data_IF_160100765163
#
_entry.id   IF_160100765163
#
_cell.length_a   1.000
_cell.length_b   1.000
_cell.length_c   1.000
_cell.angle_alpha   90.00
_cell.angle_beta   90.00
_cell.angle_gamma   90.00
#
_symmetry.space_group_name_H-M   'P 1'
#
loop_
_entity.id
_entity.type
_entity.pdbx_description
1 polymer ?
#
# COMPACT_ATOMS: atom_id res chain seq x y z
N UNK A 1 -12.24 -19.85 0.18
CA UNK A 1 -12.87 -18.45 0.03
C UNK A 1 -12.31 -17.70 -0.57
N UNK A 2 -11.03 -17.10 0.90
CA UNK A 2 -10.43 -16.08 0.42
C UNK A 2 -9.93 -15.57 -1.40
N UNK A 3 -9.31 -16.42 -1.65
CA UNK A 3 -8.60 -16.12 -3.35
C UNK A 3 -10.15 -16.22 -4.00
N UNK A 4 -11.56 -16.43 -3.83
CA UNK A 4 -12.54 -16.15 -4.32
C UNK A 4 -12.90 -14.75 -4.59
N UNK A 5 -12.78 -14.23 -3.26
CA UNK A 5 -12.92 -12.99 -2.76
C UNK A 5 -12.01 -12.21 -3.68
N UNK A 6 -10.87 -12.32 -3.53
CA UNK A 6 -9.92 -11.45 -4.50
C UNK A 6 -9.98 -11.43 -5.79
N UNK A 7 -10.89 -12.20 -6.23
CA UNK A 7 -11.15 -12.68 -7.45
C UNK A 7 -12.25 -11.57 -7.80
N UNK A 8 -13.06 -11.37 -6.77
CA UNK A 8 -14.43 -10.58 -6.91
C UNK A 8 -13.89 -9.12 -7.12
N UNK A 9 -12.91 -8.39 -6.21
CA UNK A 9 -12.40 -7.60 -6.19
C UNK A 9 -11.82 -7.20 -7.23
N UNK A 10 -10.88 -7.80 -7.94
CA UNK A 10 -10.26 -7.75 -9.20
C UNK A 10 -11.63 -7.55 -10.19
N UNK A 11 -12.32 -8.01 -10.42
CA UNK A 11 -13.75 -8.16 -11.72
C UNK A 11 -14.07 -6.60 -11.06
N UNK A 12 -14.30 -6.37 -9.89
CA UNK A 12 -15.42 -4.97 -8.99
C UNK A 12 -14.47 -4.05 -10.25
N UNK A 13 -13.32 -3.99 -9.74
CA UNK A 13 -11.89 -3.11 -10.70
C UNK A 13 -11.95 -2.90 -11.96
N UNK A 14 -12.04 -3.85 -12.95
CA UNK A 14 -12.66 -3.94 -14.53
C UNK A 14 -14.05 -3.38 -14.79
N UNK A 15 -14.65 -3.30 -13.93
CA UNK A 15 -16.54 -3.23 -13.96
C UNK A 15 -16.93 -2.15 -13.56
N UNK A 16 -16.05 -1.08 -12.49
CA UNK A 16 -15.98 0.09 -12.20
C UNK A 16 -16.41 1.25 -12.94
N UNK A 17 -17.52 1.72 -12.60
CA UNK A 17 -17.44 3.49 -13.39
C UNK A 17 -16.68 4.38 -13.65
N UNK A 18 -15.78 4.01 -12.06
CA UNK A 18 -14.46 5.00 -11.84
C UNK A 18 -13.32 4.58 -12.80
N UNK A 19 -13.63 3.57 -13.31
CA UNK A 19 -12.61 2.95 -14.60
C UNK A 19 -12.37 3.81 -15.80
N UNK A 20 -11.32 4.25 -16.52
CA UNK A 20 -11.34 5.18 -17.97
C UNK A 20 -10.73 3.83 -19.19
N UNK A 21 -10.70 4.50 -19.78
CA UNK A 21 -10.38 3.56 -21.48
C UNK A 21 -9.07 3.96 -21.86
N UNK A 22 -8.63 3.28 -21.76
CA UNK A 22 -6.89 3.84 -22.45
C UNK A 22 -6.48 2.66 -23.31
N UNK A 23 -7.02 4.00 -24.59
CA UNK A 23 -6.86 4.02 -26.14
C UNK A 23 -5.73 3.03 -26.42
N UNK A 24 -4.53 3.54 -26.44
CA UNK A 24 -3.42 2.95 -26.59
C UNK A 24 -2.90 1.12 -26.14
N UNK A 25 -3.69 1.14 -25.41
CA UNK A 25 -3.45 -0.55 -25.03
C UNK A 25 -4.89 -1.17 -24.94
N UNK A 26 -6.10 -0.40 -25.52
CA UNK A 26 -7.15 -1.30 -25.67
C UNK A 26 -8.03 -1.62 -24.47
N UNK A 27 -7.62 -1.12 -23.23
CA UNK A 27 -7.65 -1.97 -22.02
C UNK A 27 -8.66 -0.53 -21.29
N UNK A 28 -9.26 -1.24 -20.20
CA UNK A 28 -9.73 -0.38 -18.36
C UNK A 28 -8.63 -0.36 -17.57
N UNK A 29 -8.50 0.96 -17.69
CA UNK A 29 -7.23 1.49 -16.46
C UNK A 29 -7.62 1.46 -15.29
N UNK A 30 -6.91 1.00 -14.01
CA UNK A 30 -7.66 1.44 -13.09
C UNK A 30 -8.13 2.32 -12.36
N UNK A 31 -8.95 2.63 -11.38
CA UNK A 31 -9.84 3.94 -11.16
C UNK A 31 -8.52 4.63 -10.24
N UNK A 32 -7.53 4.24 -9.86
CA UNK A 32 -6.88 4.78 -8.52
C UNK A 32 -5.90 5.45 -9.36
N UNK A 33 -5.72 5.91 -10.59
CA UNK A 33 -4.30 6.72 -11.44
C UNK A 33 -4.42 8.08 -10.96
N UNK A 34 -5.17 8.48 -10.16
CA UNK A 34 -4.75 9.71 -9.28
C UNK A 34 -4.60 9.75 -7.92
N UNK A 35 -4.21 8.07 -7.61
CA UNK A 35 -4.40 8.07 -6.29
C UNK A 35 -5.76 8.72 -5.17
N UNK A 36 -6.76 8.68 -5.82
CA UNK A 36 -7.89 8.98 -5.50
C UNK A 36 -9.51 8.49 -5.96
N UNK A 37 -10.51 7.97 -5.51
CA UNK A 37 -11.37 7.63 -5.72
C UNK A 37 -12.71 8.78 -6.79
N UNK A 38 -11.48 8.67 -8.48
CA UNK A 38 -12.06 10.19 -9.17
C UNK A 38 -12.92 9.77 -9.90
N UNK A 39 -14.30 10.85 -10.17
CA UNK A 39 -15.11 10.40 -11.00
C UNK A 39 -14.89 10.70 -12.40
N UNK A 40 -15.25 9.90 -13.24
CA UNK A 40 -15.09 10.15 -14.58
C UNK A 40 -16.65 9.82 -14.93
N UNK A 41 -16.52 11.10 -16.01
CA UNK A 41 -17.74 11.46 -16.95
C UNK A 41 -17.67 10.35 -18.17
N UNK A 42 -17.09 9.37 -18.37
CA UNK A 42 -17.50 8.72 -19.52
C UNK A 42 -16.32 7.38 -19.25
N UNK A 43 -17.29 6.46 -19.05
CA UNK A 43 -16.51 5.07 -18.67
C UNK A 43 -17.13 3.42 -19.58
N UNK A 44 -16.20 3.11 -19.70
CA UNK A 44 -16.27 1.78 -20.44
C UNK A 44 -17.17 0.93 -19.73
N UNK A 45 -17.95 0.58 -20.63
CA UNK A 45 -18.30 -1.17 -20.02
C UNK A 45 -17.92 -2.44 -20.05
N UNK A 46 -17.47 -3.27 -19.65
CA UNK A 46 -16.71 -4.33 -19.51
C UNK A 46 -18.08 -5.44 -19.58
N UNK A 47 -17.35 -6.40 -20.25
CA UNK A 47 -18.06 -7.84 -20.30
C UNK A 47 -17.19 -9.02 -20.00
N UNK A 48 -17.53 -9.06 -18.64
CA UNK A 48 -16.63 -9.88 -17.38
C UNK A 48 -16.93 -11.28 -18.20
N UNK A 49 -17.43 -11.68 -18.84
CA UNK A 49 -17.49 -13.12 -19.20
C UNK A 49 -16.77 -13.07 -21.19
N UNK A 50 -16.09 -12.33 -21.15
CA UNK A 50 -15.76 -12.23 -22.96
C UNK A 50 -14.34 -12.77 -22.22
N UNK A 51 -13.11 -12.67 -23.34
CA UNK A 51 -12.00 -13.57 -23.46
C UNK A 51 -11.02 -12.76 -23.42
N UNK A 52 -11.91 -11.35 -23.45
CA UNK A 52 -10.56 -10.54 -23.40
C UNK A 52 -9.71 -9.78 -21.92
N UNK A 53 -7.86 -9.09 -21.92
CA UNK A 53 -8.37 -8.82 -20.88
C UNK A 53 -9.11 -8.11 -19.83
N UNK A 54 -8.78 -8.49 -18.70
CA UNK A 54 -10.20 -7.88 -17.67
C UNK A 54 -10.91 -8.39 -17.07
N UNK A 55 -11.39 -9.54 -18.14
CA UNK A 55 -12.88 -10.34 -18.52
C UNK A 55 -12.45 -11.57 -16.93
N UNK A 56 -13.10 -12.03 -16.10
CA UNK A 56 -13.43 -12.29 -15.05
C UNK A 56 -12.24 -14.43 -15.24
N UNK A 57 -12.60 -14.51 -16.25
CA UNK A 57 -11.57 -15.88 -16.40
C UNK A 57 -9.86 -14.99 -16.62
N UNK A 58 -9.94 -14.19 -17.23
CA UNK A 58 -8.55 -13.65 -17.56
C UNK A 58 -8.08 -13.14 -15.45
N UNK A 59 -8.84 -12.54 -15.13
CA UNK A 59 -8.41 -11.98 -13.50
C UNK A 59 -8.24 -13.41 -12.25
N UNK A 60 -8.98 -14.54 -12.92
CA UNK A 60 -8.97 -15.72 -12.23
C UNK A 60 -7.17 -16.57 -12.54
N UNK A 61 -7.01 -16.17 -13.92
CA UNK A 61 -5.74 -16.50 -14.39
C UNK A 61 -4.61 -15.91 -13.45
N UNK A 62 -4.52 -15.34 -13.07
CA UNK A 62 -3.71 -14.23 -12.38
C UNK A 62 -3.42 -14.97 -11.13
N UNK A 63 -4.65 -14.97 -10.20
CA UNK A 63 -4.43 -15.91 -8.82
C UNK A 63 -4.09 -17.24 -8.85
N UNK A 64 -4.41 -18.09 -9.85
CA UNK A 64 -4.26 -19.58 -10.30
C UNK A 64 -2.41 -19.34 -10.26
N UNK A 65 -1.95 -18.49 -10.92
CA UNK A 65 -0.69 -18.66 -11.35
C UNK A 65 0.60 -18.31 -10.01
N UNK A 66 -0.37 -17.60 -9.40
CA UNK A 66 0.15 -16.87 -8.37
C UNK A 66 0.64 -17.97 -6.86
N UNK A 67 -0.73 -18.99 -7.38
CA UNK A 67 -0.73 -20.08 -6.18
C UNK A 67 0.14 -21.19 -6.54
N UNK A 68 -0.21 -21.20 -8.16
CA UNK A 68 1.16 -22.17 -8.82
C UNK A 68 2.60 -21.77 -8.52
N UNK A 69 2.90 -20.61 -8.58
CA UNK A 69 4.31 -19.62 -7.76
C UNK A 69 4.87 -20.07 -6.43
N UNK A 70 3.57 -19.84 -5.58
CA UNK A 70 3.94 -19.89 -4.10
C UNK A 70 3.98 -21.33 -3.82
N UNK A 71 3.22 -22.81 -4.25
CA UNK A 71 3.04 -23.68 -3.86
C UNK A 71 4.35 -24.88 -3.77
N UNK A 72 5.63 -24.43 -4.28
CA UNK A 72 6.37 -24.92 -4.15
C UNK A 72 7.49 -24.05 -3.19
N UNK A 73 7.03 -23.35 -2.47
CA UNK A 73 8.28 -22.76 -1.18
C UNK A 73 7.77 -23.47 -0.40
N UNK A 74 9.11 -23.74 0.20
CA UNK A 74 9.23 -25.00 1.55
C UNK A 74 9.48 -23.79 2.78
N UNK A 75 9.38 -22.77 2.81
CA UNK A 75 10.43 -21.50 4.40
C UNK A 75 9.05 -21.49 5.15
N UNK A 76 9.06 -22.31 6.19
CA UNK A 76 8.23 -21.32 7.30
C UNK A 76 8.13 -19.51 7.54
N UNK A 77 7.00 -19.85 7.28
CA UNK A 77 6.12 -17.91 7.26
C UNK A 77 5.78 -17.47 8.63
N UNK A 78 5.84 -16.60 9.58
CA UNK A 78 5.52 -16.00 10.43
C UNK A 78 4.38 -15.15 9.78
N UNK A 79 3.38 -14.88 10.07
CA UNK A 79 2.14 -13.76 9.24
C UNK A 79 1.86 -13.27 10.89
N UNK A 80 2.01 -11.83 10.89
CA UNK A 80 1.12 -11.61 11.97
C UNK A 80 0.06 -10.30 11.47
N UNK A 81 -1.07 -10.04 12.12
CA UNK A 81 -1.60 -8.75 11.89
C UNK A 81 -1.70 -7.73 13.14
N UNK A 82 -0.33 -6.85 12.97
CA UNK A 82 0.08 -6.06 13.91
C UNK A 82 0.23 -4.82 13.09
N UNK A 83 0.24 -3.30 14.08
CA UNK A 83 1.02 -2.48 13.66
C UNK A 83 2.75 -2.58 13.49
N UNK A 84 3.28 -1.73 12.93
CA UNK A 84 4.71 -1.92 12.79
C UNK A 84 5.66 -0.87 14.11
N UNK A 85 4.41 -0.55 14.24
CA UNK A 85 5.11 0.13 15.95
C UNK A 85 4.82 -0.80 16.71
N UNK A 86 4.62 -1.62 17.02
CA UNK A 86 4.41 -2.53 18.15
C UNK A 86 5.67 -3.42 18.50
N UNK A 87 6.32 -2.66 20.20
CA UNK A 87 7.40 -3.50 20.09
C UNK A 87 7.17 -5.26 20.64
N UNK A 88 8.33 -5.69 20.57
CA UNK A 88 8.36 -7.28 20.62
C UNK A 88 7.61 -8.47 20.07
N UNK A 89 6.78 -7.60 19.05
CA UNK A 89 6.25 -8.81 17.94
C UNK A 89 6.61 -10.44 17.66
N UNK A 90 8.06 -10.32 17.59
CA UNK A 90 8.59 -11.58 17.61
C UNK A 90 8.93 -12.36 18.94
N UNK A 91 8.53 -11.79 20.08
CA UNK A 91 9.43 -11.98 21.46
C UNK A 91 10.48 -11.44 21.43
N UNK A 92 11.63 -11.95 21.90
CA UNK A 92 13.27 -11.77 22.10
C UNK A 92 13.66 -12.75 21.17
N UNK A 93 12.76 -13.04 20.23
CA UNK A 93 13.68 -13.12 18.89
C UNK A 93 14.30 -11.56 18.52
N UNK A 94 16.17 -11.74 17.67
CA UNK A 94 16.02 -10.54 17.05
C UNK A 94 15.95 -11.12 15.57
N UNK A 95 15.92 -10.57 15.08
CA UNK A 95 15.39 -10.36 13.34
C UNK A 95 17.18 -10.08 12.74
N UNK A 96 17.70 -11.16 12.20
CA UNK A 96 18.77 -10.38 11.46
C UNK A 96 18.49 -9.22 9.82
N UNK A 97 17.60 -9.36 9.70
CA UNK A 97 17.43 -7.85 8.40
C UNK A 97 15.99 -7.99 8.68
N UNK A 98 15.45 -6.27 8.68
CA UNK A 98 14.17 -5.98 8.25
C UNK A 98 14.22 -5.28 6.76
N UNK A 99 13.40 -5.16 6.13
CA UNK A 99 13.57 -4.96 4.74
C UNK A 99 11.82 -4.66 5.20
N UNK A 100 11.75 -2.66 4.43
CA UNK A 100 10.59 -1.90 4.71
C UNK A 100 10.28 -1.30 3.45
N UNK A 101 9.30 -0.64 3.37
CA UNK A 101 8.73 0.03 2.55
C UNK A 101 7.66 1.34 3.09
N UNK A 102 7.90 1.87 3.80
CA UNK A 102 6.76 2.78 4.61
C UNK A 102 6.09 3.49 3.64
N UNK A 103 4.96 4.67 4.27
CA UNK A 103 3.94 5.33 3.28
C UNK A 103 4.87 6.66 3.32
N UNK A 104 4.43 7.09 1.92
CA UNK A 104 5.21 7.92 1.21
C UNK A 104 4.44 9.74 2.16
N UNK A 105 5.31 9.89 3.06
CA UNK A 105 4.16 11.09 3.36
C UNK A 105 2.77 11.26 3.18
N UNK A 106 2.40 12.13 2.42
CA UNK A 106 1.44 12.49 1.93
C UNK A 106 0.71 12.13 0.55
N UNK A 107 1.54 11.64 0.54
CA UNK A 107 1.62 10.99 -1.37
C UNK A 107 0.26 10.73 -1.76
N UNK A 108 0.50 9.21 -0.96
CA UNK A 108 -1.16 8.26 -1.24
C UNK A 108 -1.66 7.88 0.22
N UNK A 109 -3.13 8.29 0.03
CA UNK A 109 -4.61 7.72 1.33
C UNK A 109 -5.11 6.42 1.07
N UNK A 110 -3.59 5.57 1.11
CA UNK A 110 -3.50 4.32 1.45
C UNK A 110 -5.21 3.48 1.91
N UNK A 111 -5.35 4.10 3.31
CA UNK A 111 -6.83 3.87 3.69
C UNK A 111 -8.03 4.23 2.83
N UNK A 112 -8.26 5.27 2.86
CA UNK A 112 -9.71 5.89 1.23
C UNK A 112 -9.44 5.40 0.55
N UNK A 113 -8.23 4.78 -0.23
CA UNK A 113 -8.36 4.29 -1.60
C UNK A 113 -8.83 2.60 -0.99
N UNK A 114 -8.25 2.14 0.19
CA UNK A 114 -8.55 0.37 0.13
C UNK A 114 -10.02 0.71 0.60
N UNK A 115 -10.53 1.95 0.72
CA UNK A 115 -12.45 1.63 1.64
C UNK A 115 -13.08 0.92 0.44
N UNK A 116 -12.45 0.87 -1.36
CA UNK A 116 -13.35 0.45 -2.45
C UNK A 116 -13.26 -1.17 -2.52
N UNK A 117 -12.24 -1.95 -2.08
CA UNK A 117 -11.77 -3.46 -2.05
C UNK A 117 -12.70 -3.72 -0.84
N UNK A 118 -12.62 -2.97 0.42
CA UNK A 118 -13.05 -2.84 2.20
C UNK A 118 -14.81 -3.60 2.20
N UNK A 119 -15.13 -2.52 1.05
CA UNK A 119 -16.64 -2.73 0.91
C UNK A 119 -16.64 -4.43 0.32
N UNK A 120 -15.81 -4.61 -0.77
CA UNK A 120 -16.35 -6.40 -1.10
C UNK A 120 -15.76 -7.86 -0.67
N UNK A 121 -14.92 -7.38 0.53
CA UNK A 121 -13.89 -8.21 1.19
C UNK A 121 -15.40 -8.10 2.56
N UNK A 122 -15.10 -7.27 3.19
CA UNK A 122 -16.49 -7.56 4.25
C UNK A 122 -17.91 -8.15 3.33
N UNK A 123 -17.77 -8.13 2.60
CA UNK A 123 -19.09 -8.71 2.13
C UNK A 123 -18.97 -10.17 2.26
N UNK A 124 -17.81 -10.32 1.64
CA UNK A 124 -17.64 -11.96 1.11
C UNK A 124 -16.72 -12.58 1.97
N UNK A 125 -15.87 -12.24 2.96
CA UNK A 125 -15.45 -12.59 3.88
C UNK A 125 -15.40 -12.34 5.92
N UNK A 126 -16.59 -11.80 5.53
CA UNK A 126 -17.00 -11.12 6.80
C UNK A 126 -16.89 -12.28 8.40
N UNK A 127 -17.62 -13.44 7.42
CA UNK A 127 -17.77 -14.59 8.43
C UNK A 127 -16.44 -15.42 9.00
N UNK A 128 -15.49 -15.28 7.67
CA UNK A 128 -14.29 -16.29 8.16
C UNK A 128 -13.23 -15.09 8.51
N UNK A 129 -13.18 -13.73 8.98
CA UNK A 129 -12.51 -12.93 8.98
C UNK A 129 -13.29 -11.20 10.01
N UNK A 130 -14.10 -12.14 10.62
CA UNK A 130 -14.78 -11.01 11.50
C UNK A 130 -13.75 -9.76 12.14
N UNK A 131 -12.97 -10.13 12.87
CA UNK A 131 -12.32 -9.46 13.61
C UNK A 131 -11.21 -8.07 12.93
N UNK A 132 -11.01 -8.21 11.54
CA UNK A 132 -11.12 -7.59 10.31
C UNK A 132 -11.78 -6.49 9.85
N UNK A 133 -12.74 -7.36 9.79
CA UNK A 133 -14.34 -6.37 8.95
C UNK A 133 -14.96 -6.52 9.96
N UNK A 134 -15.14 -5.24 11.20
CA UNK A 134 -15.41 -5.54 12.34
C UNK A 134 -15.86 -3.62 12.18
N UNK A 135 -15.19 -3.25 11.46
CA UNK A 135 -15.43 -1.64 10.98
C UNK A 135 -16.75 -1.69 10.06
N UNK A 136 -16.78 -0.11 10.05
CA UNK A 136 -18.09 0.15 8.68
C UNK A 136 -17.14 0.28 7.52
N UNK A 137 -15.65 0.90 7.97
CA UNK A 137 -14.39 1.52 6.93
C UNK A 137 -13.42 0.90 7.17
N UNK A 138 -12.27 1.40 6.33
CA UNK A 138 -10.59 0.69 6.56
C UNK A 138 -10.44 1.55 8.07
N UNK A 139 -9.59 1.38 9.07
CA UNK A 139 -8.88 2.10 10.12
C UNK A 139 -8.80 3.15 9.42
N UNK A 140 -8.62 4.52 9.55
CA UNK A 140 -7.72 5.84 8.68
C UNK A 140 -6.62 6.00 10.31
N UNK A 141 -7.40 6.22 11.27
CA UNK A 141 -6.39 6.80 12.70
C UNK A 141 -5.36 6.21 13.08
N UNK A 142 -4.93 5.17 12.33
CA UNK A 142 -3.31 4.60 12.91
C UNK A 142 -2.76 4.53 11.52
N UNK A 143 -3.32 4.84 10.55
CA UNK A 143 -2.07 5.01 8.79
C UNK A 143 -1.73 5.63 9.73
N UNK A 144 -0.09 5.36 9.27
CA UNK A 144 1.26 6.45 9.13
C UNK A 144 1.36 7.44 7.69
N UNK A 145 0.39 8.06 7.96
CA UNK A 145 0.42 9.75 6.71
C UNK A 145 0.47 10.97 7.47
N UNK A 146 0.94 11.46 6.61
CA UNK A 146 0.99 13.38 6.68
C UNK A 146 -0.39 14.17 5.62
N UNK A 147 -1.69 12.58 5.95
CA UNK A 147 -2.79 13.38 5.00
C UNK A 147 -3.77 14.47 6.37
N UNK A 148 -3.41 15.84 5.70
CA UNK A 148 -4.29 16.81 6.75
C UNK A 148 -5.39 16.61 6.84
N UNK A 149 -6.54 16.18 5.65
CA UNK A 149 -7.71 15.71 5.91
C UNK A 149 -7.92 14.55 7.21
N UNK A 150 -7.53 13.90 7.80
CA UNK A 150 -7.24 13.06 8.78
C UNK A 150 -6.91 13.65 10.28
N UNK A 151 -5.95 14.46 10.25
CA UNK A 151 -6.04 15.68 11.32
C UNK A 151 -6.66 16.73 11.29
N UNK A 152 -7.67 17.08 10.99
CA UNK A 152 -8.91 18.84 11.33
C UNK A 152 -8.19 19.89 10.33
N UNK A 153 -7.63 19.22 8.77
CA UNK A 153 -6.93 19.88 7.88
C UNK A 153 -5.93 20.90 8.21
N UNK A 154 -5.14 20.32 9.09
CA UNK A 154 -4.17 20.87 9.70
C UNK A 154 -2.68 20.03 9.11
N UNK A 155 -1.98 21.06 8.23
CA UNK A 155 -0.65 20.18 7.85
C UNK A 155 0.29 20.32 9.16
N UNK A 156 0.49 21.21 9.85
CA UNK A 156 1.35 20.85 10.94
C UNK A 156 1.09 19.77 12.05
N UNK A 157 -0.78 19.55 12.40
CA UNK A 157 -0.94 18.75 13.30
C UNK A 157 -0.54 16.71 12.52
N UNK A 158 -0.92 17.10 10.76
CA UNK A 158 -0.75 15.82 10.17
C UNK A 158 1.01 15.37 10.33
N UNK A 159 2.11 16.48 10.02
CA UNK A 159 3.42 16.00 9.88
C UNK A 159 3.84 15.93 11.44
N UNK A 160 3.29 16.47 12.36
CA UNK A 160 3.50 15.96 13.80
C UNK A 160 3.19 14.92 13.91
N UNK A 161 1.84 14.17 13.78
CA UNK A 161 1.55 13.11 13.53
C UNK A 161 2.46 11.86 12.71
N UNK A 162 2.74 11.89 12.14
CA UNK A 162 3.93 11.52 10.81
C UNK A 162 5.09 11.01 11.72
N UNK A 163 5.31 12.50 11.58
CA UNK A 163 6.92 12.15 12.60
C UNK A 163 7.34 11.16 13.58
N UNK A 164 6.14 11.56 14.26
CA UNK A 164 5.99 10.48 15.80
C UNK A 164 5.64 9.33 15.38
N UNK A 165 4.84 8.86 14.57
CA UNK A 165 4.21 7.48 14.03
C UNK A 165 5.52 6.91 13.84
N UNK A 166 6.31 7.82 12.51
CA UNK A 166 7.53 6.75 12.10
C UNK A 166 8.42 6.88 12.93
N UNK A 167 8.85 7.66 13.42
CA UNK A 167 10.08 7.41 14.65
C UNK A 167 8.99 5.81 15.84
N UNK A 168 8.15 6.10 15.86
CA UNK A 168 8.35 4.63 17.26
C UNK A 168 8.22 3.65 16.50
N UNK A 169 7.48 3.48 14.66
CA UNK A 169 7.99 2.36 14.01
C UNK A 169 9.31 1.86 14.27
N UNK A 170 9.75 2.97 13.81
CA UNK A 170 11.77 2.55 13.47
C UNK A 170 12.19 2.62 14.89
N UNK A 171 11.76 2.94 16.11
CA UNK A 171 12.16 2.33 17.53
C UNK A 171 11.85 1.16 17.71
N UNK A 172 10.46 0.59 17.48
CA UNK A 172 10.49 -1.06 17.20
C UNK A 172 11.00 -1.71 16.12
N UNK A 173 11.59 -1.38 15.63
CA UNK A 173 12.47 -2.46 14.68
C UNK A 173 13.91 -2.04 14.79
N UNK A 174 14.33 -1.20 15.57
CA UNK A 174 15.65 -0.62 15.91
C UNK A 174 15.73 -2.19 17.45
N UNK A 175 14.96 -2.12 17.99
CA UNK A 175 14.79 -2.82 19.32
C UNK A 175 14.55 -4.88 18.35
N UNK A 176 14.57 -4.72 17.42
CA UNK A 176 14.14 -6.36 17.14
C UNK A 176 15.13 -6.47 16.22
N UNK A 177 15.74 -5.69 15.51
CA UNK A 177 16.85 -5.78 14.77
C UNK A 177 18.17 -5.96 14.77
N UNK A 178 18.96 -6.95 14.74
CA UNK A 178 20.15 -7.28 15.37
C UNK A 178 21.36 -6.88 14.19
N UNK A 179 21.27 -6.44 12.73
CA UNK A 179 22.24 -6.32 12.01
C UNK A 179 21.59 -4.79 10.69
N UNK A 180 20.86 -5.82 9.98
CA UNK A 180 20.57 -4.38 8.81
C UNK A 180 19.21 -3.92 8.88
N UNK A 181 18.77 -2.58 8.39
CA UNK A 181 17.45 -2.35 8.04
C UNK A 181 17.85 -2.03 6.61
N UNK A 182 16.98 -2.45 5.63
CA UNK A 182 16.43 -1.61 4.37
C UNK A 182 15.19 -0.56 4.35
N UNK A 183 14.94 0.43 4.02
CA UNK A 183 14.29 1.34 3.68
C UNK A 183 14.24 1.73 2.57
N UNK A 184 13.22 1.31 1.81
CA UNK A 184 12.81 1.98 0.12
C UNK A 184 11.67 3.27 0.62
N UNK A 185 11.67 4.31 -0.24
CA UNK A 185 10.92 5.61 0.39
C UNK A 185 11.14 6.43 -0.92
N UNK A 186 10.30 6.82 -1.56
CA UNK A 186 10.32 7.78 -2.53
C UNK A 186 9.28 9.35 -1.77
N UNK A 187 9.99 10.30 -2.15
CA UNK A 187 9.09 11.55 -2.06
C UNK A 187 9.61 12.91 -3.64
N UNK A 188 8.65 13.51 -3.76
CA UNK A 188 9.47 14.81 -4.26
C UNK A 188 9.93 15.97 -3.61
N UNK A 189 9.55 16.07 -2.15
CA UNK A 189 9.75 17.38 -1.24
C UNK A 189 10.79 16.68 -0.50
N UNK A 190 12.05 18.01 -0.36
CA UNK A 190 12.49 17.95 0.74
C UNK A 190 12.36 17.36 2.29
N UNK A 191 10.82 18.22 2.54
CA UNK A 191 10.75 18.17 3.79
C UNK A 191 10.58 16.57 4.03
N UNK A 192 10.16 15.91 3.48
CA UNK A 192 9.28 14.34 3.28
C UNK A 192 11.18 14.06 3.79
N UNK A 193 11.73 13.63 2.95
CA UNK A 193 12.86 13.04 3.03
C UNK A 193 13.51 13.64 4.65
N UNK A 194 13.94 14.99 4.78
CA UNK A 194 14.30 15.66 5.79
C UNK A 194 13.24 14.92 7.36
N UNK A 195 11.83 14.71 7.05
CA UNK A 195 11.38 13.95 8.58
C UNK A 195 11.84 12.63 8.77
N UNK A 196 12.05 11.87 7.26
CA UNK A 196 12.63 9.90 7.23
C UNK A 196 13.60 10.31 8.11
N UNK A 197 14.42 11.31 7.58
CA UNK A 197 16.02 11.18 8.06
C UNK A 197 15.87 11.11 10.01
N UNK A 198 15.17 12.35 10.39
CA UNK A 198 15.01 12.68 11.56
C UNK A 198 14.13 11.66 11.93
N UNK A 199 13.07 10.69 11.67
CA UNK A 199 12.55 9.87 12.46
C UNK A 199 13.82 8.49 12.97
N UNK A 200 14.38 8.09 11.88
CA UNK A 200 15.75 7.11 11.42
C UNK A 200 16.38 7.50 12.47
N UNK A 201 16.93 8.69 13.06
CA UNK A 201 18.44 9.23 13.88
C UNK A 201 17.39 9.58 15.14
N UNK A 202 16.21 10.19 15.22
CA UNK A 202 15.48 9.76 16.62
C UNK A 202 15.46 8.40 17.49
N UNK A 203 15.59 7.19 16.34
CA UNK A 203 15.33 6.05 16.41
C UNK A 203 16.74 5.77 16.55
N UNK A 204 17.73 5.98 17.16
CA UNK A 204 18.76 5.79 17.06
C UNK A 204 19.36 4.72 16.42
N UNK A 205 18.89 4.92 14.96
CA UNK A 205 19.35 3.95 13.69
C UNK A 205 20.81 5.27 12.91
N UNK A 206 21.71 4.44 12.19
CA UNK A 206 22.82 5.09 11.58
C UNK A 206 22.37 4.98 9.85
N UNK A 207 22.40 5.75 9.56
CA UNK A 207 22.72 5.69 7.85
C UNK A 207 23.42 5.44 7.18
N UNK A 208 23.83 4.45 7.05
CA UNK A 208 25.30 3.81 6.32
C UNK A 208 25.22 4.03 4.98
N UNK A 209 24.27 3.93 4.23
CA UNK A 209 24.18 4.29 2.56
C UNK A 209 23.17 4.65 2.23
N UNK A 210 22.82 5.14 1.13
CA UNK A 210 22.06 5.32 0.15
C UNK A 210 22.40 5.03 -1.81
N UNK A 211 21.07 3.94 -1.91
CA UNK A 211 21.22 4.32 -3.56
C UNK A 211 19.91 4.45 -4.10
N UNK A 212 20.06 5.43 -4.85
CA UNK A 212 19.01 5.73 -6.32
C UNK A 212 18.67 4.65 -6.88
N UNK A 213 17.19 4.52 -6.96
CA UNK A 213 16.75 3.16 -7.83
C UNK A 213 15.65 4.04 -8.68
N UNK A 214 16.00 3.89 -9.84
CA UNK A 214 15.22 4.14 -11.32
C UNK A 214 14.00 3.29 -11.06
N UNK A 215 12.54 3.87 -10.27
CA UNK A 215 11.32 2.60 -10.00
C UNK A 215 10.06 2.87 -10.85
N UNK A 216 10.22 4.02 -11.62
CA UNK A 216 9.58 4.82 -12.34
C UNK A 216 9.23 4.67 -13.49
N UNK A 217 7.88 4.28 -14.33
CA UNK A 217 8.16 3.99 -15.93
C UNK A 217 8.15 5.82 -16.62
N UNK A 218 9.29 5.87 -17.12
CA UNK A 218 9.80 6.97 -17.90
C UNK A 218 8.32 7.93 -18.45
N UNK A 219 7.12 6.96 -19.03
CA UNK A 219 5.49 7.23 -19.42
C UNK A 219 4.52 7.66 -18.69
N UNK A 220 5.27 7.58 -17.12
CA UNK A 220 4.21 8.08 -16.37
C UNK A 220 3.55 9.22 -16.47
N UNK A 221 2.04 10.02 -16.87
CA UNK A 221 1.81 11.21 -16.92
C UNK A 221 2.52 11.93 -15.70
N UNK A 222 2.01 11.46 -14.24
CA UNK A 222 2.88 11.99 -13.33
C UNK A 222 4.18 12.08 -13.00
N UNK A 223 4.71 11.34 -13.45
CA UNK A 223 6.41 11.02 -13.23
C UNK A 223 7.07 12.01 -14.17
N UNK A 224 6.50 12.78 -15.11
CA UNK A 224 7.14 13.98 -16.04
C UNK A 224 6.93 15.07 -15.32
N UNK A 225 6.24 15.50 -14.77
CA UNK A 225 6.18 16.60 -13.95
C UNK A 225 6.71 15.99 -12.37
N UNK A 226 7.29 15.39 -11.65
CA UNK A 226 8.17 15.15 -10.98
C UNK A 226 8.97 14.42 -10.90
N UNK A 227 10.30 15.34 -10.55
CA UNK A 227 11.66 14.43 -10.40
C UNK A 227 11.88 14.61 -9.07
N UNK A 228 11.46 13.33 -9.07
CA UNK A 228 11.07 12.34 -7.82
C UNK A 228 12.79 12.59 -7.34
N UNK A 229 13.46 13.11 -6.39
CA UNK A 229 14.54 12.77 -5.54
C UNK A 229 14.69 11.26 -5.32
N UNK A 230 15.37 10.40 -6.24
CA UNK A 230 15.32 8.81 -5.93
C UNK A 230 16.50 8.94 -5.12
#
# INVERSE_FOLDING_TARGET
YTYLAIWIDRIAVANTSLGRWHNGRETIEHPFSRQAIAMVFDYPESNPFCSSSGSATNQLEWILRYIESESNSSFETILKNASSGEKKQFGEKKLTAVITDPPYYDAIAYADISDFFYVWLKRTLNDTYSLNFSTPQTPKSEECTALKHHHNNSEQEAKLYFEKKLTDIFDAIEQQTSDIVSIMFAHQTTEAWTTLCNSILSARMNITGSWPMDTEMANRSLGLASAALE
#
